data_IF_895738371906
#
_entry.id   IF_895738371906
#
_cell.length_a   1.000
_cell.length_b   1.000
_cell.length_c   1.000
_cell.angle_alpha   90.00
_cell.angle_beta   90.00
_cell.angle_gamma   90.00
#
_symmetry.space_group_name_H-M   'P 1'
#
loop_
_entity.id
_entity.type
_entity.pdbx_description
1 polymer ?
#
# COMPACT_ATOMS: atom_id res chain seq x y z
N UNK A 1 -7.30 -10.85 12.36
CA UNK A 1 -6.90 -9.84 11.49
C UNK A 1 -5.37 -9.37 12.08
N UNK A 2 -5.32 -9.13 13.72
CA UNK A 2 -4.35 -7.90 13.55
C UNK A 2 -2.90 -8.85 13.64
N UNK A 3 -2.61 -10.16 13.37
CA UNK A 3 -1.58 -11.13 12.78
C UNK A 3 -0.90 -10.49 11.68
N UNK A 4 -2.04 -10.80 10.98
CA UNK A 4 -1.42 -10.50 9.08
C UNK A 4 -1.04 -9.23 9.10
N UNK A 5 -1.63 -7.70 9.46
CA UNK A 5 -1.04 -6.31 9.52
C UNK A 5 0.69 -6.30 10.09
N UNK A 6 0.94 -7.23 10.63
CA UNK A 6 2.12 -6.80 11.85
C UNK A 6 2.96 -8.13 10.78
N UNK A 7 3.05 -8.83 9.68
CA UNK A 7 4.23 -9.75 8.91
C UNK A 7 4.76 -9.04 8.21
N UNK A 8 6.01 -9.16 7.73
CA UNK A 8 6.87 -7.98 6.38
C UNK A 8 6.43 -9.19 5.34
N UNK A 9 6.18 -10.43 5.62
CA UNK A 9 6.06 -11.52 4.52
C UNK A 9 4.70 -11.20 3.92
N UNK A 10 3.43 -10.31 4.41
CA UNK A 10 2.28 -10.43 3.84
C UNK A 10 2.28 -9.11 3.25
N UNK A 11 3.03 -8.14 3.72
CA UNK A 11 3.10 -6.46 3.03
C UNK A 11 4.26 -6.77 2.01
N UNK A 12 4.59 -7.87 1.52
CA UNK A 12 5.40 -7.96 0.49
C UNK A 12 4.41 -8.74 -0.28
N UNK A 13 3.80 -9.51 -0.22
CA UNK A 13 2.83 -9.87 -1.00
C UNK A 13 1.94 -8.99 -1.48
N UNK A 14 1.87 -8.10 -0.33
CA UNK A 14 0.63 -6.68 -1.18
C UNK A 14 0.73 -6.01 -1.71
N UNK A 15 2.88 -5.95 -2.46
CA UNK A 15 3.47 -4.98 -2.85
C UNK A 15 4.08 -5.54 -3.85
N UNK A 16 3.89 -6.60 -3.95
CA UNK A 16 3.84 -8.05 -5.20
C UNK A 16 2.49 -7.73 -6.42
N UNK A 17 1.82 -8.20 -5.58
CA UNK A 17 0.35 -8.09 -6.40
C UNK A 17 -0.15 -6.34 -6.88
N UNK A 18 0.65 -5.47 -6.01
CA UNK A 18 0.96 -4.32 -6.82
C UNK A 18 1.31 -3.82 -8.02
N UNK A 19 1.66 -4.89 -8.49
CA UNK A 19 2.95 -4.82 -10.02
C UNK A 19 1.95 -6.05 -10.65
N UNK A 20 0.82 -6.00 -10.37
CA UNK A 20 -0.02 -7.57 -11.47
C UNK A 20 -0.50 -6.63 -12.65
N UNK A 21 -0.45 -7.20 -13.65
CA UNK A 21 -1.03 -7.09 -15.02
C UNK A 21 -2.66 -6.79 -14.86
N UNK A 22 -3.51 -7.62 -13.84
CA UNK A 22 -4.94 -7.36 -14.20
C UNK A 22 -5.32 -5.97 -13.52
N UNK A 23 -5.58 -4.93 -13.74
CA UNK A 23 -6.26 -4.40 -13.02
C UNK A 23 -7.06 -4.25 -11.99
N UNK A 24 -7.90 -5.27 -11.83
CA UNK A 24 -8.34 -5.89 -10.79
C UNK A 24 -8.02 -5.89 -9.41
N UNK A 25 -6.77 -6.75 -9.90
CA UNK A 25 -5.76 -7.50 -8.74
C UNK A 25 -5.21 -6.03 -8.14
N UNK A 26 -4.03 -5.52 -8.65
CA UNK A 26 -3.99 -4.36 -8.11
C UNK A 26 -4.53 -3.23 -7.43
N UNK A 27 -6.03 -3.32 -7.69
CA UNK A 27 -6.91 -2.04 -7.04
C UNK A 27 -7.39 -3.12 -5.87
N UNK A 28 -7.47 -4.79 -5.72
CA UNK A 28 -7.79 -5.23 -4.30
C UNK A 28 -6.39 -5.31 -3.71
N UNK A 29 -5.19 -5.40 -4.15
CA UNK A 29 -3.99 -5.54 -3.76
C UNK A 29 -4.04 -3.98 -2.57
N UNK A 30 -4.33 -3.02 -3.73
CA UNK A 30 -4.34 -1.70 -2.53
C UNK A 30 -5.03 -1.66 -1.66
N UNK A 31 -6.55 -1.96 -1.87
CA UNK A 31 -7.54 -2.03 -0.73
C UNK A 31 -7.10 -3.13 0.79
N UNK A 32 -6.25 -4.35 0.22
CA UNK A 32 -5.44 -4.96 1.64
C UNK A 32 -4.21 -4.13 2.05
N UNK A 33 -3.08 -3.71 0.90
CA UNK A 33 -2.05 -2.62 1.91
C UNK A 33 -2.46 -1.58 2.12
N UNK A 34 -3.22 -0.79 1.94
CA UNK A 34 -3.61 0.72 2.70
C UNK A 34 -3.78 0.12 4.20
N UNK A 35 -4.57 -0.99 4.68
CA UNK A 35 -4.81 -1.27 5.98
C UNK A 35 -3.27 -1.31 6.94
N UNK A 36 -2.14 -1.81 5.67
CA UNK A 36 -0.74 -1.54 6.59
C UNK A 36 -0.36 -0.36 6.98
N UNK A 37 -0.56 0.22 5.78
CA UNK A 37 -0.16 1.76 5.96
C UNK A 37 -0.77 2.33 6.91
N UNK A 38 -2.00 2.78 6.76
CA UNK A 38 -2.99 2.66 8.12
C UNK A 38 -2.97 2.43 9.59
N UNK A 39 -2.06 1.56 9.70
CA UNK A 39 -2.19 1.06 11.09
C UNK A 39 -1.77 2.08 12.09
N UNK A 40 -2.09 2.22 13.00
CA UNK A 40 -1.69 2.80 14.02
C UNK A 40 -0.61 2.51 15.15
N UNK A 41 -0.53 1.17 14.93
CA UNK A 41 0.36 0.58 16.01
C UNK A 41 1.11 -0.27 15.23
N UNK A 42 1.55 0.24 14.14
CA UNK A 42 2.89 -0.07 12.87
C UNK A 42 4.26 -0.72 13.63
N UNK A 43 4.10 -2.13 13.80
CA UNK A 43 5.61 -2.69 14.26
C UNK A 43 6.95 -1.99 13.50
N UNK A 44 7.81 -2.07 14.26
CA UNK A 44 9.16 -0.86 13.46
C UNK A 44 9.53 -1.86 12.18
N UNK A 45 9.41 -3.19 12.42
CA UNK A 45 10.04 -3.84 11.15
C UNK A 45 9.40 -3.75 9.91
N UNK A 46 7.64 -3.26 10.27
CA UNK A 46 6.55 -2.73 8.94
C UNK A 46 7.38 -1.73 8.38
N UNK A 47 7.82 -0.92 9.39
CA UNK A 47 8.17 0.74 8.78
C UNK A 47 9.53 0.42 8.03
N UNK A 48 10.44 -0.05 8.54
CA UNK A 48 11.42 -0.01 8.03
C UNK A 48 10.93 -0.75 6.66
N UNK A 49 10.57 -1.87 6.66
CA UNK A 49 10.74 -2.56 5.15
C UNK A 49 9.35 -1.72 4.29
N UNK A 50 8.81 -0.40 4.63
CA UNK A 50 8.21 0.44 3.53
C UNK A 50 9.08 1.54 3.39
N UNK A 51 9.97 2.07 4.53
CA UNK A 51 10.78 2.62 4.15
C UNK A 51 12.40 1.87 3.00
N UNK A 52 12.72 0.95 3.15
CA UNK A 52 13.63 0.27 2.10
C UNK A 52 12.63 0.24 0.37
N UNK A 53 11.73 -0.53 0.61
CA UNK A 53 11.14 -0.09 -0.55
C UNK A 53 10.33 1.13 -1.03
N UNK A 54 10.51 2.09 -0.44
CA UNK A 54 9.57 3.64 -0.40
C UNK A 54 9.53 3.63 -1.76
N UNK A 55 10.56 4.10 -2.74
CA UNK A 55 10.89 4.37 -3.70
C UNK A 55 9.95 3.64 -4.82
N UNK A 56 9.93 2.40 -4.84
CA UNK A 56 8.92 1.58 -6.02
C UNK A 56 7.49 1.57 -5.07
N UNK A 57 6.92 1.88 -4.09
CA UNK A 57 5.62 1.52 -3.40
C UNK A 57 5.24 3.16 -4.04
N UNK A 58 5.90 3.66 -3.77
CA UNK A 58 5.28 5.20 -4.18
C UNK A 58 5.28 5.35 -5.77
N UNK A 59 6.20 4.64 -6.75
CA UNK A 59 5.73 4.67 -8.26
C UNK A 59 4.93 3.27 -8.65
N UNK A 60 4.54 2.53 -7.65
CA UNK A 60 3.19 1.45 -8.11
C UNK A 60 1.77 2.42 -7.55
N UNK A 61 2.24 3.01 -6.23
CA UNK A 61 0.97 3.99 -5.79
C UNK A 61 0.86 4.70 -7.29
N UNK A 62 1.16 5.81 -7.96
CA UNK A 62 1.43 6.35 -8.69
C UNK A 62 0.54 5.98 -10.26
N UNK A 63 1.00 4.71 -10.36
CA UNK A 63 0.66 4.05 -11.39
C UNK A 63 -0.60 3.25 -11.40
N UNK A 64 -1.60 3.21 -9.74
CA UNK A 64 -2.65 2.25 -9.96
C UNK A 64 -3.69 2.72 -10.58
N UNK A 65 -4.60 2.12 -11.37
CA UNK A 65 -5.02 2.39 -12.52
C UNK A 65 -6.63 2.84 -11.77
N UNK A 66 -7.00 4.16 -11.91
CA UNK A 66 -8.25 5.13 -12.08
C UNK A 66 -9.37 4.42 -12.61
N UNK A 67 -10.63 3.83 -12.28
CA UNK A 67 -11.48 3.59 -12.85
C UNK A 67 -12.55 5.11 -12.66
N UNK A 68 -13.31 4.94 -13.99
CA UNK A 68 -14.25 6.60 -14.48
C UNK A 68 -15.41 6.05 -13.04
N UNK A 69 -15.30 7.09 -12.20
CA UNK A 69 -16.43 7.04 -10.64
C UNK A 69 -15.51 6.67 -9.68
N UNK A 70 -14.08 6.38 -9.45
CA UNK A 70 -13.39 5.70 -8.34
C UNK A 70 -13.01 6.94 -8.03
N UNK A 71 -13.74 8.07 -7.63
CA UNK A 71 -13.16 9.85 -6.77
C UNK A 71 -12.67 8.64 -5.33
N UNK A 72 -13.42 8.02 -4.64
CA UNK A 72 -12.77 7.93 -3.32
C UNK A 72 -11.26 6.98 -3.46
N UNK A 73 -11.14 5.84 -4.06
CA UNK A 73 -9.71 5.49 -4.29
C UNK A 73 -9.25 6.51 -4.66
N UNK A 74 -8.80 7.40 -5.41
CA UNK A 74 -8.12 8.23 -5.42
C UNK A 74 -7.49 9.14 -4.60
N UNK A 75 -8.83 9.60 -3.84
CA UNK A 75 -8.32 10.26 -2.82
C UNK A 75 -7.72 9.35 -1.17
N UNK A 76 -8.23 7.78 -1.28
CA UNK A 76 -7.58 7.22 -0.18
C UNK A 76 -6.04 7.30 -1.06
N UNK A 77 -5.65 6.90 -2.41
CA UNK A 77 -4.39 6.54 -2.43
C UNK A 77 -3.45 7.67 -2.16
N UNK A 78 -4.27 8.94 -2.31
CA UNK A 78 -3.48 9.80 -2.06
C UNK A 78 -2.79 10.37 -0.66
N UNK A 79 -4.01 9.86 0.32
CA UNK A 79 -3.74 10.00 1.50
C UNK A 79 -2.51 8.87 1.91
N UNK A 80 -2.38 7.16 1.74
CA UNK A 80 -1.93 6.42 1.69
C UNK A 80 -0.16 6.86 0.87
N UNK A 81 -0.16 7.64 0.20
CA UNK A 81 0.76 8.30 -0.99
C UNK A 81 1.55 9.31 0.25
N UNK A 82 0.69 10.39 1.32
CA UNK A 82 1.18 11.46 1.94
C UNK A 82 1.63 10.64 3.25
N UNK A 83 1.18 9.80 3.73
CA UNK A 83 1.49 9.18 4.78
C UNK A 83 3.19 8.12 4.82
N UNK A 84 3.16 7.58 3.74
CA UNK A 84 4.09 6.58 3.47
C UNK A 84 5.46 7.96 2.83
N UNK A 85 5.11 9.29 2.70
CA UNK A 85 5.84 10.31 2.45
C UNK A 85 6.47 10.59 3.83
N UNK A 86 5.32 10.68 4.91
CA UNK A 86 6.06 11.06 6.07
C UNK A 86 6.72 10.52 7.29
N UNK A 87 7.08 8.74 6.63
CA UNK A 87 7.63 7.90 7.30
C UNK A 87 9.27 8.56 7.45
N UNK A 88 9.45 7.96 8.75
CA UNK A 88 11.14 8.46 9.35
C UNK A 88 11.48 7.08 9.87
#
# INVERSE_FOLDING_TARGET
>A
MKRYIQEVRFLNIMINLLKDSSKNIRICAFHVFKVFVANPNKPRHIIEALLDNRREVLKLLHNLPTSKGEDELDEERDLIIKQIQKLS
#
